data_IF_283450642364
#
_entry.id   IF_283450642364
#
_cell.length_a   1.000
_cell.length_b   1.000
_cell.length_c   1.000
_cell.angle_alpha   90.00
_cell.angle_beta   90.00
_cell.angle_gamma   90.00
#
_symmetry.space_group_name_H-M   'P 1'
#
loop_
_entity.id
_entity.type
_entity.pdbx_description
1 polymer ?
#
# COMPACT_ATOMS: atom_id res chain seq x y z
N UNK A 1 25.38 -1.34 -3.24
CA UNK A 1 24.82 -0.58 -1.71
C UNK A 1 23.30 -0.21 -2.27
N UNK A 2 23.16 -0.75 -3.88
CA UNK A 2 21.43 -0.32 -4.27
C UNK A 2 20.42 -1.58 -4.76
N UNK A 3 21.40 -2.84 -4.99
CA UNK A 3 20.56 -3.51 -5.60
C UNK A 3 19.84 -4.52 -4.36
N UNK A 4 19.86 -4.25 -3.33
CA UNK A 4 18.93 -4.92 -2.15
C UNK A 4 17.64 -3.99 -1.98
N UNK A 5 17.72 -2.75 -2.11
CA UNK A 5 16.58 -1.99 -1.99
C UNK A 5 15.75 -1.74 -3.25
N UNK A 6 16.57 -2.69 -4.06
CA UNK A 6 15.55 -2.70 -5.65
C UNK A 6 14.60 -4.23 -5.21
N UNK A 7 14.86 -4.86 -4.79
CA UNK A 7 14.01 -6.04 -4.36
C UNK A 7 13.43 -5.98 -3.29
N UNK A 8 13.68 -5.44 -2.32
CA UNK A 8 12.78 -4.74 -1.11
C UNK A 8 11.73 -4.04 -1.67
N UNK A 9 12.21 -3.23 -2.58
CA UNK A 9 10.30 -2.29 -3.29
C UNK A 9 9.79 -3.37 -4.20
N UNK A 10 10.25 -4.17 -4.85
CA UNK A 10 9.90 -5.34 -5.54
C UNK A 10 9.18 -6.02 -4.35
N UNK A 11 9.38 -6.68 -3.56
CA UNK A 11 8.66 -7.26 -2.19
C UNK A 11 7.35 -6.40 -1.76
N UNK A 12 7.47 -5.43 -1.06
CA UNK A 12 6.65 -4.42 -0.64
C UNK A 12 5.49 -4.23 -1.20
N UNK A 13 5.73 -3.97 -3.19
CA UNK A 13 4.82 -3.78 -4.41
C UNK A 13 3.63 -5.12 -4.29
N UNK A 14 4.51 -5.82 -4.43
CA UNK A 14 3.75 -7.69 -4.32
C UNK A 14 2.83 -7.71 -3.18
N UNK A 15 3.15 -7.48 -1.83
CA UNK A 15 2.56 -7.43 -0.88
C UNK A 15 1.42 -6.42 -0.80
N UNK A 16 1.46 -5.29 -1.23
CA UNK A 16 0.90 -4.40 -1.22
C UNK A 16 -0.61 -4.74 -2.46
N UNK A 17 0.16 -4.94 -3.26
CA UNK A 17 -0.84 -5.49 -4.40
C UNK A 17 -1.64 -6.67 -3.74
N UNK A 18 -0.91 -7.70 -3.11
CA UNK A 18 -2.07 -9.14 -2.36
C UNK A 18 -2.75 -8.18 -1.29
N UNK A 19 -2.68 -7.26 -0.43
CA UNK A 19 -3.44 -6.77 0.19
C UNK A 19 -4.59 -5.92 -0.37
N UNK A 20 -4.47 -5.39 -1.36
CA UNK A 20 -5.77 -4.39 -2.01
C UNK A 20 -5.98 -5.30 -2.57
N UNK A 21 -5.84 -6.78 -3.52
CA UNK A 21 -6.96 -7.37 -3.68
C UNK A 21 -7.74 -8.21 -2.75
N UNK A 22 -7.40 -8.60 -1.67
CA UNK A 22 -8.08 -8.99 -0.47
C UNK A 22 -9.02 -7.85 0.28
N UNK A 23 -8.52 -6.70 0.35
CA UNK A 23 -9.19 -6.04 0.57
C UNK A 23 -10.46 -5.84 -0.34
N UNK A 24 -10.02 -5.22 -1.47
CA UNK A 24 -11.31 -5.71 -2.64
C UNK A 24 -12.14 -6.58 -2.38
N UNK A 25 -12.06 -7.53 -2.00
CA UNK A 25 -12.41 -9.01 -2.47
C UNK A 25 -13.83 -8.59 -0.83
N UNK A 26 -12.94 -8.10 -0.18
CA UNK A 26 -13.56 -8.13 1.37
C UNK A 26 -15.03 -7.26 1.04
N UNK A 27 -14.60 -6.15 0.44
CA UNK A 27 -15.67 -4.91 0.42
C UNK A 27 -16.82 -5.68 -0.82
N UNK A 28 -16.35 -5.84 -1.53
CA UNK A 28 -17.12 -7.11 -2.59
C UNK A 28 -18.09 -7.86 -1.88
N UNK A 29 -17.98 -8.54 -1.05
CA UNK A 29 -18.50 -9.61 -0.71
C UNK A 29 -19.61 -8.53 0.79
N UNK A 30 -18.89 -7.87 1.55
CA UNK A 30 -19.77 -6.75 2.00
C UNK A 30 -20.74 -6.29 1.70
N UNK A 31 -20.69 -5.67 0.52
CA UNK A 31 -21.59 -4.82 -0.84
C UNK A 31 -22.81 -6.09 -0.96
N UNK A 32 -22.64 -7.12 -1.04
CA UNK A 32 -23.18 -8.21 -1.40
C UNK A 32 -23.99 -8.61 -0.78
N UNK A 33 -23.38 -9.16 0.23
CA UNK A 33 -24.58 -9.56 1.61
C UNK A 33 -25.63 -8.49 2.67
N UNK A 34 -24.81 -6.85 2.08
CA UNK A 34 -25.87 -5.93 2.43
C UNK A 34 -25.60 -4.88 1.20
N UNK A 35 -26.69 -5.04 0.11
CA UNK A 35 -26.23 -4.02 -0.87
C UNK A 35 -27.29 -3.05 -0.91
N UNK A 36 -28.35 -2.64 0.56
CA UNK A 36 -29.15 -1.52 0.54
C UNK A 36 -28.17 -0.95 2.03
N UNK A 37 -27.78 -1.51 2.77
CA UNK A 37 -26.64 -0.73 3.88
C UNK A 37 -25.64 -0.54 3.47
N UNK A 38 -24.19 -1.03 2.48
CA UNK A 38 -22.99 -0.37 2.36
C UNK A 38 -22.69 -0.09 1.00
N UNK A 39 -22.72 1.05 1.00
CA UNK A 39 -22.25 1.64 -0.71
C UNK A 39 -20.90 0.59 -1.42
N UNK A 40 -20.82 0.05 -2.86
CA UNK A 40 -20.64 -0.34 -3.84
C UNK A 40 -18.97 0.81 -3.46
N UNK A 41 -17.82 0.06 -3.17
CA UNK A 41 -16.61 0.54 -3.01
C UNK A 41 -15.71 0.14 -4.21
N UNK A 42 -14.74 1.01 -4.59
CA UNK A 42 -13.74 0.41 -5.94
C UNK A 42 -12.32 1.12 -5.33
N UNK A 43 -11.84 0.28 -4.95
CA UNK A 43 -10.04 0.78 -4.17
C UNK A 43 -9.12 1.45 -5.98
N UNK A 44 -9.40 1.14 -7.29
CA UNK A 44 -8.81 1.69 -7.73
C UNK A 44 -8.58 2.96 -8.11
N UNK A 45 -8.94 3.50 -8.50
CA UNK A 45 -9.57 5.11 -8.13
C UNK A 45 -8.65 5.90 -7.31
N UNK A 46 -8.69 5.32 -5.78
CA UNK A 46 -7.82 6.16 -4.92
C UNK A 46 -6.57 5.57 -4.71
N UNK A 47 -5.89 4.14 -5.63
CA UNK A 47 -4.64 3.62 -5.47
C UNK A 47 -3.66 4.24 -6.35
N UNK A 48 -4.69 4.38 -7.96
CA UNK A 48 -3.90 5.69 -8.56
C UNK A 48 -3.66 6.61 -8.56
N UNK A 49 -4.22 7.52 -7.66
CA UNK A 49 -4.03 8.80 -6.63
C UNK A 49 -2.99 8.27 -6.03
N UNK A 50 -3.13 7.87 -5.20
CA UNK A 50 -1.97 7.28 -4.23
C UNK A 50 -0.42 7.37 -4.62
N UNK A 51 -0.46 6.03 -5.89
CA UNK A 51 0.57 6.26 -6.83
C UNK A 51 1.48 7.37 -7.15
N UNK A 52 0.30 8.34 -7.71
CA UNK A 52 0.77 9.61 -8.10
C UNK A 52 1.51 10.46 -6.92
N UNK A 53 0.85 10.50 -6.03
CA UNK A 53 1.55 11.18 -4.82
C UNK A 53 2.89 10.64 -4.05
N UNK A 54 2.88 9.25 -4.00
CA UNK A 54 4.42 8.69 -3.73
C UNK A 54 5.38 9.04 -5.01
N UNK A 55 4.80 9.06 -6.14
CA UNK A 55 5.85 9.18 -7.10
C UNK A 55 6.55 10.59 -7.33
N UNK A 56 5.68 11.68 -6.77
CA UNK A 56 5.28 13.03 -7.19
C UNK A 56 6.15 13.30 -5.24
N UNK A 57 5.86 12.33 -4.19
CA UNK A 57 6.47 13.05 -2.82
C UNK A 57 7.81 12.43 -3.18
N UNK A 58 8.46 11.29 -3.63
CA UNK A 58 9.64 10.25 -3.78
C UNK A 58 10.67 11.33 -4.33
N UNK A 59 10.30 11.59 -5.49
CA UNK A 59 11.07 12.75 -6.39
C UNK A 59 11.65 14.01 -5.54
N UNK A 60 10.18 14.42 -4.75
CA UNK A 60 11.19 15.69 -3.97
C UNK A 60 11.67 15.14 -2.93
N UNK A 61 11.80 14.22 -1.93
CA UNK A 61 12.72 13.38 -1.81
C UNK A 61 13.71 13.53 -2.54
N UNK A 62 14.02 13.17 -3.59
CA UNK A 62 15.01 12.90 -4.48
C UNK A 62 16.26 14.56 -4.97
N UNK A 63 15.13 15.25 -5.27
CA UNK A 63 15.66 16.23 -5.23
C UNK A 63 15.90 17.71 -3.90
N UNK A 64 15.54 16.98 -3.29
CA UNK A 64 16.18 17.34 -1.79
C UNK A 64 17.48 17.45 -1.24
N UNK A 65 17.63 15.97 -2.10
CA UNK A 65 19.50 15.24 -1.47
C UNK A 65 20.09 16.07 -2.74
N UNK A 66 21.85 16.28 -2.40
CA UNK A 66 22.88 16.61 -3.28
C UNK A 66 22.79 15.72 -4.48
N UNK A 67 23.95 15.88 -4.94
CA UNK A 67 24.75 14.95 -6.02
C UNK A 67 25.07 13.85 -5.75
N UNK A 68 24.94 12.90 -6.65
CA UNK A 68 25.44 11.52 -6.61
C UNK A 68 24.42 10.05 -5.74
N UNK A 69 24.57 9.05 -5.52
CA UNK A 69 23.98 7.70 -5.59
C UNK A 69 23.21 7.69 -4.42
N UNK A 70 23.16 8.80 -3.44
CA UNK A 70 22.43 8.50 -2.40
C UNK A 70 21.23 9.26 -2.08
N UNK A 71 21.23 10.40 -3.39
CA UNK A 71 19.44 10.60 -3.52
C UNK A 71 18.37 9.41 -4.02
N UNK A 72 19.13 8.47 -4.92
CA UNK A 72 18.26 7.14 -5.46
C UNK A 72 18.11 6.35 -4.73
N UNK A 73 19.17 6.25 -3.49
CA UNK A 73 18.79 5.24 -2.16
C UNK A 73 17.52 5.97 -1.20
N UNK A 74 17.77 7.42 -1.14
CA UNK A 74 17.02 7.96 -0.49
C UNK A 74 15.21 8.09 -1.27
N UNK A 75 15.10 8.63 -2.64
CA UNK A 75 14.04 8.34 -3.04
C UNK A 75 13.49 6.82 -3.25
N UNK A 76 14.30 5.51 -3.36
CA UNK A 76 14.22 4.12 -3.02
C UNK A 76 13.59 4.05 -1.92
N UNK A 77 14.11 4.11 -0.62
CA UNK A 77 13.68 4.45 0.32
C UNK A 77 12.35 4.92 0.85
N UNK A 78 11.99 6.43 0.44
CA UNK A 78 11.19 7.30 0.79
C UNK A 78 9.71 5.77 -0.08
N UNK A 79 10.19 5.43 -1.61
CA UNK A 79 8.68 4.50 -1.98
C UNK A 79 8.58 3.26 -1.18
N UNK A 80 9.76 2.73 -0.67
CA UNK A 80 9.77 1.91 0.33
C UNK A 80 8.84 2.20 1.65
N UNK A 81 9.25 2.81 2.21
CA UNK A 81 8.53 3.24 3.44
C UNK A 81 7.08 3.87 3.22
N UNK A 82 6.86 4.22 2.49
CA UNK A 82 5.25 4.95 2.47
C UNK A 82 4.69 3.48 1.63
N UNK A 83 4.94 2.39 0.41
CA UNK A 83 4.27 1.32 0.74
C UNK A 83 3.71 0.65 1.16
N UNK A 84 4.78 0.22 2.69
CA UNK A 84 4.56 -0.22 3.81
C UNK A 84 3.66 0.44 4.51
N UNK A 85 3.84 1.97 4.88
CA UNK A 85 2.74 2.16 5.59
C UNK A 85 1.09 1.99 5.26
N UNK A 86 0.90 2.45 2.96
CA UNK A 86 -0.05 1.72 3.01
C UNK A 86 -0.69 0.57 2.93
N UNK A 87 0.19 -0.11 2.98
CA UNK A 87 -0.10 -1.86 3.10
C UNK A 87 -0.91 -2.38 4.33
N UNK A 88 -0.35 -1.60 5.79
CA UNK A 88 -0.94 -1.49 6.67
C UNK A 88 -2.16 -0.68 7.00
N UNK A 89 -2.51 0.24 6.46
CA UNK A 89 -3.76 1.37 6.51
C UNK A 89 -4.43 0.35 5.69
N UNK A 90 -4.44 -0.57 4.41
CA UNK A 90 -5.48 -1.11 3.68
C UNK A 90 -5.68 -2.12 4.76
N UNK A 91 -5.02 -2.85 5.33
CA UNK A 91 -5.01 -4.38 6.11
C UNK A 91 -5.95 -3.92 7.33
N UNK A 92 -5.63 -2.39 8.04
CA UNK A 92 -6.52 -2.22 8.71
C UNK A 92 -7.60 -1.43 8.69
N UNK A 93 -8.05 -0.53 7.59
CA UNK A 93 -9.37 -0.26 7.32
C UNK A 93 -10.26 -1.09 6.82
N UNK A 94 -10.17 -2.11 5.78
CA UNK A 94 -10.56 -2.75 5.03
C UNK A 94 -10.52 -3.90 5.01
N UNK A 95 -9.45 -5.09 5.81
CA UNK A 95 -9.24 -6.21 6.49
C UNK A 95 -9.26 -6.31 7.75
N UNK A 96 -8.92 -6.43 8.60
CA UNK A 96 -9.08 -5.91 10.18
C UNK A 96 -10.66 -5.93 10.67
N UNK A 97 -11.07 -6.85 11.04
CA UNK A 97 -12.58 -7.13 11.27
C UNK A 97 -12.84 -6.40 12.95
N UNK A 98 -13.49 -5.64 13.11
CA UNK A 98 -13.46 -5.33 14.63
C UNK A 98 -14.44 -6.48 15.30
N UNK A 99 -14.92 -7.26 14.54
CA UNK A 99 -15.54 -8.18 15.47
C UNK A 99 -14.80 -9.65 15.55
N UNK A 100 -14.02 -9.51 16.35
CA UNK A 100 -13.03 -11.20 16.92
C UNK A 100 -13.04 -12.32 15.98
N UNK A 101 -13.27 -12.47 14.54
CA UNK A 101 -13.19 -13.16 13.41
C UNK A 101 -11.58 -12.79 13.35
N UNK A 102 -10.98 -13.97 12.95
CA UNK A 102 -9.79 -13.73 12.15
C UNK A 102 -9.57 -13.21 10.99
N UNK A 103 -8.72 -12.00 10.71
CA UNK A 103 -8.78 -11.17 9.52
C UNK A 103 -8.55 -12.41 8.15
N UNK A 104 -8.79 -11.70 7.38
CA UNK A 104 -8.55 -12.68 5.97
C UNK A 104 -7.11 -12.84 5.40
N UNK A 105 -5.99 -11.79 6.40
CA UNK A 105 -5.07 -11.77 6.18
C UNK A 105 -4.27 -11.08 7.56
N UNK A 106 -2.90 -11.75 7.80
CA UNK A 106 -2.04 -11.38 9.42
C UNK A 106 -2.19 -9.72 8.90
N UNK A 107 -1.94 -9.00 9.92
CA UNK A 107 -1.16 -7.40 10.06
C UNK A 107 0.09 -7.88 9.47
N UNK A 108 0.44 -7.01 8.43
CA UNK A 108 1.71 -6.88 7.41
C UNK A 108 2.80 -6.97 8.44
N UNK A 109 4.09 -7.75 8.55
CA UNK A 109 4.98 -7.13 9.66
C UNK A 109 6.26 -6.38 8.79
N UNK A 110 5.68 -5.24 7.84
CA UNK A 110 6.67 -4.66 7.56
C UNK A 110 7.88 -3.72 8.24
#
# INVERSE_FOLDING_TARGET
MNECLTSVAKEVDEELHRYLKVAQASLDQGHEQFPDGVKKIDLSEESAAWKEYVSTYCRHVYDSYGTGSLRDSAARRCYVDLTKERTHRIWEDFIATPDSSAPALPEPKI
#
